data_IF_364953480047
#
_entry.id   IF_364953480047
#
_cell.length_a   1.000
_cell.length_b   1.000
_cell.length_c   1.000
_cell.angle_alpha   90.00
_cell.angle_beta   90.00
_cell.angle_gamma   90.00
#
_symmetry.space_group_name_H-M   'P 1'
#
loop_
_entity.id
_entity.type
_entity.pdbx_description
1 polymer ?
#
# COMPACT_ATOMS: atom_id res chain seq x y z
N UNK A 1 15.14 39.52 -28.41
CA UNK A 1 15.79 38.14 -28.09
C UNK A 1 14.62 37.24 -27.48
N UNK A 2 13.78 36.67 -28.18
CA UNK A 2 12.76 35.33 -27.67
C UNK A 2 12.46 34.72 -28.55
N UNK A 3 12.68 34.71 -29.78
CA UNK A 3 12.03 33.44 -30.93
C UNK A 3 12.24 32.34 -31.23
N UNK A 4 13.67 31.85 -30.78
CA UNK A 4 14.29 30.90 -31.30
C UNK A 4 14.66 29.68 -30.30
N UNK A 5 13.80 29.69 -29.56
CA UNK A 5 13.97 28.47 -28.33
C UNK A 5 12.37 27.30 -29.21
N UNK A 6 12.08 27.12 -30.22
CA UNK A 6 10.70 26.72 -30.09
C UNK A 6 10.79 26.30 -31.64
N UNK A 7 11.73 25.80 -32.23
CA UNK A 7 11.97 25.05 -33.48
C UNK A 7 12.18 24.13 -33.92
N UNK A 8 13.07 23.14 -32.59
CA UNK A 8 13.86 21.67 -33.10
C UNK A 8 13.54 20.98 -31.35
N UNK A 9 12.20 20.75 -30.84
CA UNK A 9 11.87 19.82 -30.29
C UNK A 9 10.49 18.85 -31.50
N UNK A 10 10.94 18.08 -31.71
CA UNK A 10 9.90 17.10 -32.74
C UNK A 10 8.94 17.28 -31.49
N UNK A 11 7.36 17.97 -32.09
CA UNK A 11 6.84 18.06 -31.66
C UNK A 11 5.76 16.63 -31.26
N UNK A 12 6.39 15.82 -30.54
CA UNK A 12 5.88 14.34 -29.84
C UNK A 12 4.96 15.01 -29.18
N UNK A 13 3.94 14.42 -29.40
CA UNK A 13 2.50 14.09 -29.18
C UNK A 13 2.39 13.74 -27.61
N UNK A 14 1.81 14.87 -27.07
CA UNK A 14 2.17 14.90 -25.09
C UNK A 14 1.50 13.34 -24.79
N UNK A 15 2.67 12.32 -24.31
CA UNK A 15 1.67 11.05 -23.84
C UNK A 15 1.14 10.86 -22.88
N UNK A 16 0.22 11.30 -21.83
CA UNK A 16 -0.15 11.20 -20.45
C UNK A 16 -0.10 10.05 -20.34
N UNK A 17 0.20 9.51 -18.79
CA UNK A 17 0.73 8.30 -18.22
C UNK A 17 -1.39 7.48 -18.24
N UNK A 18 -1.15 6.68 -18.42
CA UNK A 18 -2.53 5.72 -17.72
C UNK A 18 -2.62 4.65 -16.77
N UNK A 19 -1.53 4.78 -15.86
CA UNK A 19 -0.85 4.08 -14.76
C UNK A 19 -1.50 3.00 -15.16
N UNK A 20 -1.84 2.09 -15.99
CA UNK A 20 -2.33 0.63 -16.60
C UNK A 20 -1.35 -0.25 -16.24
N UNK A 21 -1.30 -1.35 -16.10
CA UNK A 21 -0.45 -2.49 -15.87
C UNK A 21 -1.34 -3.28 -17.01
N UNK A 22 0.01 -4.55 -17.56
CA UNK A 22 -0.70 -5.28 -18.56
C UNK A 22 0.13 -5.61 -19.73
N UNK A 23 -0.76 -5.36 -20.87
CA UNK A 23 -0.64 -4.83 -22.32
C UNK A 23 -0.43 -4.03 -22.31
N UNK A 24 -1.23 -2.80 -21.74
CA UNK A 24 -1.69 -1.63 -21.65
C UNK A 24 -0.58 -0.76 -20.88
N UNK A 25 0.12 -1.07 -20.54
CA UNK A 25 1.22 -0.24 -19.62
C UNK A 25 1.92 0.68 -20.36
N UNK A 26 1.87 1.58 -19.75
CA UNK A 26 2.81 2.43 -20.18
C UNK A 26 4.21 2.64 -20.56
N UNK A 27 4.98 2.92 -21.63
CA UNK A 27 6.26 2.92 -21.99
C UNK A 27 7.39 3.28 -20.59
N UNK A 28 8.02 2.54 -20.90
CA UNK A 28 9.20 2.07 -19.46
C UNK A 28 9.54 3.73 -18.80
N UNK A 29 9.95 4.42 -19.83
CA UNK A 29 10.60 6.29 -19.73
C UNK A 29 9.24 6.49 -19.28
N UNK A 30 8.31 6.98 -19.83
CA UNK A 30 6.93 7.72 -19.54
C UNK A 30 6.73 7.14 -17.61
N UNK A 31 6.36 5.99 -17.68
CA UNK A 31 6.25 5.23 -16.19
C UNK A 31 6.86 5.36 -15.01
N UNK A 32 8.10 5.23 -15.42
CA UNK A 32 9.89 5.79 -14.32
C UNK A 32 9.12 7.54 -14.16
N UNK A 33 9.48 8.51 -14.88
CA UNK A 33 9.60 9.86 -15.20
C UNK A 33 8.17 9.91 -13.96
N UNK A 34 6.71 9.92 -14.70
CA UNK A 34 6.02 9.61 -13.87
C UNK A 34 5.56 9.43 -12.10
N UNK A 35 6.20 8.38 -12.32
CA UNK A 35 6.22 7.32 -10.58
C UNK A 35 6.97 8.33 -9.35
N UNK A 36 8.12 8.81 -10.67
CA UNK A 36 9.28 9.84 -9.16
C UNK A 36 8.51 10.95 -9.28
N UNK A 37 7.91 11.46 -10.31
CA UNK A 37 6.98 12.72 -9.88
C UNK A 37 5.98 12.30 -8.70
N UNK A 38 5.15 11.59 -8.96
CA UNK A 38 3.75 11.33 -8.27
C UNK A 38 4.41 10.68 -6.65
N UNK A 39 5.49 10.23 -6.57
CA UNK A 39 6.18 9.87 -5.26
C UNK A 39 6.68 10.88 -4.22
N UNK A 40 6.59 12.12 -4.93
CA UNK A 40 7.09 13.27 -4.07
C UNK A 40 5.81 14.01 -3.79
N UNK A 41 4.73 14.14 -5.15
CA UNK A 41 3.71 14.91 -5.32
C UNK A 41 2.76 14.50 -4.44
N UNK A 42 2.43 12.71 -3.88
CA UNK A 42 1.63 12.34 -3.34
C UNK A 42 2.00 12.08 -1.88
N UNK A 43 3.36 12.19 -1.41
CA UNK A 43 3.69 12.05 0.01
C UNK A 43 3.71 10.42 0.10
N UNK A 44 4.26 9.90 -0.56
CA UNK A 44 3.79 8.74 -0.07
C UNK A 44 4.82 7.79 0.60
N UNK A 45 6.00 8.38 1.11
CA UNK A 45 6.51 8.10 2.16
C UNK A 45 6.08 8.72 3.97
N UNK A 46 5.23 9.71 3.69
CA UNK A 46 4.66 10.22 4.95
C UNK A 46 2.89 10.10 4.83
N UNK A 47 2.58 8.53 3.64
CA UNK A 47 1.30 8.49 3.82
C UNK A 47 0.43 7.39 5.07
N UNK A 48 -0.72 8.08 5.12
CA UNK A 48 -0.93 7.42 6.65
C UNK A 48 -1.36 5.74 6.07
N UNK A 49 -0.83 4.89 7.25
CA UNK A 49 -1.26 3.75 7.45
C UNK A 49 -2.52 3.26 7.07
N UNK A 50 -3.35 3.81 6.92
CA UNK A 50 -4.90 3.78 6.85
C UNK A 50 -5.34 4.79 6.35
N UNK A 51 -6.06 4.56 4.85
CA UNK A 51 -6.93 5.33 4.00
C UNK A 51 -7.88 5.69 5.18
N UNK A 52 -8.47 7.11 5.51
CA UNK A 52 -9.54 7.66 5.83
C UNK A 52 -10.73 7.30 4.50
N UNK A 53 -11.55 6.90 4.02
CA UNK A 53 -12.57 6.65 3.51
C UNK A 53 -13.48 7.54 3.38
N UNK A 54 -13.32 8.56 4.24
CA UNK A 54 -13.83 9.53 4.46
C UNK A 54 -13.38 11.01 3.49
N UNK A 55 -12.16 11.17 3.20
CA UNK A 55 -11.19 11.80 2.61
C UNK A 55 -11.65 11.91 0.87
N UNK A 56 -11.75 10.55 0.75
CA UNK A 56 -11.63 10.50 -0.92
C UNK A 56 -13.48 11.59 -1.36
N UNK A 57 -14.13 10.91 -0.75
CA UNK A 57 -15.40 12.18 -0.94
C UNK A 57 -15.82 13.25 -0.56
N UNK A 58 -14.68 14.09 0.14
CA UNK A 58 -14.89 15.56 0.02
C UNK A 58 -14.12 16.32 -0.63
N UNK A 59 -13.09 15.81 -1.45
CA UNK A 59 -12.42 16.97 -2.05
C UNK A 59 -12.51 16.62 -3.50
N UNK A 60 -12.83 16.08 -4.15
CA UNK A 60 -13.54 16.78 -5.31
C UNK A 60 -14.19 17.59 -6.06
N UNK A 61 -15.19 18.04 -4.65
CA UNK A 61 -16.19 18.95 -5.87
C UNK A 61 -16.13 20.46 -5.07
N UNK A 62 -16.17 20.46 -3.78
CA UNK A 62 -15.13 22.18 -3.19
C UNK A 62 -13.72 21.95 -2.93
N UNK A 63 -12.97 22.55 -3.80
CA UNK A 63 -11.37 22.60 -3.73
C UNK A 63 -11.95 23.99 -3.11
N UNK A 64 -11.46 24.60 -2.08
CA UNK A 64 -12.03 25.77 -1.55
C UNK A 64 -11.04 26.93 -2.63
N UNK A 65 -11.51 27.48 -3.59
CA UNK A 65 -10.61 28.37 -4.33
C UNK A 65 -10.21 29.69 -3.20
N UNK A 66 -8.90 28.82 -2.46
CA UNK A 66 -8.28 29.62 -1.26
C UNK A 66 -8.10 31.46 -1.85
N UNK A 67 -8.82 31.86 -2.00
CA UNK A 67 -9.24 33.68 -1.93
C UNK A 67 -8.44 33.69 -0.24
N UNK A 68 -6.99 33.03 0.31
CA UNK A 68 -6.85 34.05 1.47
C UNK A 68 -6.26 34.70 1.03
N UNK A 69 -6.69 36.34 1.11
CA UNK A 69 -5.89 37.40 0.81
C UNK A 69 -4.76 37.81 2.64
N UNK A 70 -3.71 36.73 2.57
CA UNK A 70 -3.01 36.67 3.47
C UNK A 70 -1.85 37.50 2.80
N UNK A 71 -1.57 38.93 2.87
CA UNK A 71 -0.36 39.73 2.06
C UNK A 71 0.77 39.11 2.95
N UNK A 72 2.34 39.28 2.10
CA UNK A 72 3.49 39.74 2.63
C UNK A 72 4.36 37.76 2.80
N UNK A 73 4.19 37.48 1.03
CA UNK A 73 5.14 36.34 1.05
C UNK A 73 5.25 36.24 -0.53
N UNK A 74 5.54 36.72 -1.39
CA UNK A 74 5.66 36.52 -2.59
C UNK A 74 6.36 35.17 -3.05
N UNK A 75 7.06 34.58 -2.50
CA UNK A 75 7.91 33.27 -2.74
C UNK A 75 6.63 32.32 -2.96
N UNK A 76 5.73 31.86 -2.22
CA UNK A 76 4.70 30.58 -2.47
C UNK A 76 3.76 30.55 -3.58
N UNK A 77 2.99 31.18 -4.35
CA UNK A 77 2.48 31.27 -5.52
C UNK A 77 2.92 30.56 -6.82
N UNK A 78 3.92 30.77 -7.04
CA UNK A 78 4.41 30.86 -8.32
C UNK A 78 4.69 28.92 -8.32
N UNK A 79 5.28 28.62 -7.24
CA UNK A 79 5.44 26.82 -7.05
C UNK A 79 3.88 25.90 -7.42
N UNK A 80 2.76 26.73 -6.42
CA UNK A 80 1.97 26.03 -6.95
C UNK A 80 1.36 25.97 -8.72
N UNK A 81 1.31 26.63 -9.44
CA UNK A 81 0.81 27.10 -10.79
C UNK A 81 2.05 25.77 -11.46
N UNK A 82 3.29 25.68 -11.32
CA UNK A 82 3.87 24.48 -11.75
C UNK A 82 3.45 23.29 -11.56
N UNK A 83 3.09 22.93 -10.37
CA UNK A 83 2.94 22.03 -9.93
C UNK A 83 1.33 21.46 -10.55
N UNK A 84 0.32 22.43 -11.06
CA UNK A 84 -0.73 22.02 -11.22
C UNK A 84 -0.69 21.65 -12.72
N UNK A 85 0.11 22.29 -13.73
CA UNK A 85 0.37 21.95 -15.12
C UNK A 85 0.93 20.26 -14.89
N UNK A 86 2.00 19.66 -14.06
CA UNK A 86 2.60 18.30 -13.70
C UNK A 86 1.70 17.86 -13.25
N UNK A 87 0.65 18.15 -12.75
CA UNK A 87 -0.33 17.19 -11.96
C UNK A 87 -1.42 17.11 -12.83
N UNK A 88 -1.42 17.64 -14.20
CA UNK A 88 -2.51 17.66 -15.46
C UNK A 88 -1.75 16.60 -16.60
N UNK A 89 -0.32 17.06 -16.76
CA UNK A 89 0.77 16.18 -17.40
C UNK A 89 0.85 14.89 -17.08
N UNK A 90 0.95 14.57 -15.76
CA UNK A 90 0.95 13.25 -15.16
C UNK A 90 0.15 12.87 -14.94
N UNK A 91 -1.40 13.04 -14.97
CA UNK A 91 -2.83 12.59 -14.59
C UNK A 91 -2.60 12.30 -12.91
N UNK A 92 -2.57 13.18 -12.02
CA UNK A 92 -2.43 12.73 -11.35
C UNK A 92 -3.67 12.71 -10.55
N UNK A 93 -5.21 12.90 -11.27
CA UNK A 93 -6.15 12.39 -10.64
C UNK A 93 -6.48 10.66 -10.68
N UNK A 94 -5.94 10.30 -11.93
CA UNK A 94 -6.47 8.87 -12.21
C UNK A 94 -5.08 8.10 -11.17
N UNK A 95 -4.09 8.76 -10.81
CA UNK A 95 -3.16 8.31 -10.13
C UNK A 95 -3.50 8.00 -8.56
N UNK A 96 -4.26 8.71 -8.31
CA UNK A 96 -4.86 8.91 -6.75
C UNK A 96 -6.46 7.96 -6.92
N UNK A 97 -7.02 7.96 -7.92
CA UNK A 97 -8.29 6.81 -7.99
C UNK A 97 -7.27 5.20 -7.76
N UNK A 98 -6.05 5.43 -8.62
CA UNK A 98 -5.37 3.71 -8.27
C UNK A 98 -4.88 3.90 -7.45
N UNK A 99 -4.36 4.68 -6.19
CA UNK A 99 -3.86 4.41 -4.99
C UNK A 99 -4.96 4.46 -3.84
N UNK A 100 -6.37 5.34 -4.03
CA UNK A 100 -7.19 5.63 -3.30
C UNK A 100 -8.17 4.98 -3.37
N UNK A 101 -8.72 4.73 -4.44
CA UNK A 101 -9.74 4.48 -5.38
C UNK A 101 -10.29 3.02 -4.87
N UNK A 102 -11.35 2.46 -5.98
CA UNK A 102 -11.87 1.36 -6.10
C UNK A 102 -11.30 -0.13 -5.67
N UNK A 103 -10.30 -0.21 -5.01
CA UNK A 103 -9.66 -1.42 -4.33
C UNK A 103 -9.70 -1.63 -2.95
N UNK A 104 -10.14 -2.95 -3.01
CA UNK A 104 -11.22 -3.71 -1.68
C UNK A 104 -9.99 -3.45 -0.64
N UNK A 105 -8.81 -3.81 -0.74
CA UNK A 105 -7.66 -3.87 0.15
C UNK A 105 -7.21 -2.47 0.39
N UNK A 106 -7.72 -1.37 0.31
CA UNK A 106 -6.72 -0.08 0.40
C UNK A 106 -7.25 0.43 1.92
N UNK A 107 -8.28 -0.42 2.57
CA UNK A 107 -8.37 -0.40 4.49
C UNK A 107 -7.50 -1.20 5.24
N UNK A 108 -6.30 -1.78 4.42
CA UNK A 108 -5.08 -2.66 5.00
C UNK A 108 -4.28 -1.85 5.00
N UNK A 109 -3.57 -2.26 6.11
CA UNK A 109 -2.23 -1.13 6.58
C UNK A 109 -1.40 -1.03 5.65
N UNK A 110 -0.79 -0.15 5.52
CA UNK A 110 0.45 0.69 4.50
C UNK A 110 0.22 0.35 3.22
N UNK A 111 -1.48 0.39 2.52
CA UNK A 111 -1.85 -0.27 1.28
C UNK A 111 -1.06 1.09 0.62
N UNK A 112 -1.15 2.09 0.24
CA UNK A 112 -0.84 2.76 -0.49
C UNK A 112 0.93 2.72 -0.75
N UNK A 113 1.50 2.98 0.26
CA UNK A 113 2.58 2.53 -0.35
C UNK A 113 3.79 1.33 -0.86
N UNK A 114 2.73 0.12 -0.66
CA UNK A 114 2.50 -1.14 -0.83
C UNK A 114 2.33 -1.03 -2.58
N UNK A 115 1.33 -0.37 -2.60
CA UNK A 115 0.62 -0.47 -3.94
C UNK A 115 1.51 0.41 -5.12
N UNK A 116 2.17 1.50 -4.55
CA UNK A 116 3.09 2.38 -5.17
C UNK A 116 4.53 1.15 -5.41
N UNK A 117 4.86 0.84 -4.59
CA UNK A 117 5.71 -0.26 -4.80
C UNK A 117 5.90 -0.75 -5.76
N UNK A 118 4.44 -1.39 -5.62
CA UNK A 118 4.50 -2.19 -7.03
C UNK A 118 4.16 -2.11 -8.40
N UNK A 119 3.98 -0.79 -8.58
CA UNK A 119 3.88 -0.18 -10.03
C UNK A 119 5.72 0.10 -10.06
N UNK A 120 6.57 0.36 -9.07
CA UNK A 120 7.86 0.02 -9.22
C UNK A 120 8.60 -1.37 -9.78
N UNK A 121 7.82 -1.97 -10.01
CA UNK A 121 7.82 -3.04 -10.72
C UNK A 121 7.99 -3.12 -12.34
N UNK A 122 8.88 -2.94 -13.01
CA UNK A 122 8.88 -2.59 -14.23
C UNK A 122 9.10 -3.85 -15.87
N UNK A 123 8.39 -3.94 -16.53
CA UNK A 123 8.03 -5.02 -17.69
C UNK A 123 9.69 -5.29 -18.62
N UNK A 124 10.49 -4.07 -18.72
CA UNK A 124 11.64 -3.89 -19.09
C UNK A 124 12.55 -3.03 -18.70
N UNK A 125 13.84 -2.85 -19.38
CA UNK A 125 14.76 -1.76 -19.21
C UNK A 125 13.94 -0.59 -19.92
N UNK A 126 14.56 0.63 -18.97
CA UNK A 126 14.23 1.99 -20.03
C UNK A 126 14.70 2.08 -21.14
N UNK A 127 14.63 2.39 -22.10
CA UNK A 127 15.20 2.62 -23.90
C UNK A 127 16.23 3.81 -23.50
N UNK A 128 15.73 5.04 -23.09
CA UNK A 128 16.22 6.39 -22.94
C UNK A 128 17.41 6.70 -21.70
N UNK A 129 17.48 5.71 -20.87
CA UNK A 129 18.17 6.09 -19.55
C UNK A 129 19.18 4.45 -19.45
N UNK A 130 20.54 5.12 -19.04
CA UNK A 130 21.38 4.44 -18.88
C UNK A 130 21.64 3.29 -17.80
N UNK A 131 20.82 3.57 -16.71
CA UNK A 131 20.30 3.12 -15.55
C UNK A 131 19.11 3.79 -14.87
N UNK A 132 18.97 2.71 -13.69
CA UNK A 132 17.56 2.98 -13.05
C UNK A 132 17.95 4.17 -12.62
N UNK A 133 16.47 4.84 -12.05
CA UNK A 133 16.83 6.11 -11.01
C UNK A 133 16.17 5.82 -9.77
N UNK A 134 16.91 6.27 -8.75
CA UNK A 134 16.99 6.23 -7.21
C UNK A 134 16.09 7.08 -6.69
N UNK A 135 15.10 7.06 -5.95
CA UNK A 135 14.66 7.96 -4.90
C UNK A 135 15.07 8.19 -3.70
N UNK A 136 14.73 8.95 -3.11
CA UNK A 136 15.54 10.44 -1.95
C UNK A 136 15.16 9.02 -0.69
N UNK A 137 14.68 8.35 -0.43
CA UNK A 137 14.02 7.69 0.51
C UNK A 137 14.84 6.26 -0.02
N UNK A 138 15.02 5.06 1.49
CA UNK A 138 15.24 3.94 1.74
C UNK A 138 14.06 2.77 1.10
N UNK A 139 13.89 1.49 0.73
CA UNK A 139 13.25 0.63 0.29
C UNK A 139 12.23 0.94 -0.67
N UNK A 140 12.69 2.24 -1.55
CA UNK A 140 11.64 2.50 -2.86
C UNK A 140 12.84 2.58 -3.90
N UNK A 141 12.56 1.35 -4.50
CA UNK A 141 13.30 1.09 -6.01
C UNK A 141 12.94 0.70 -7.32
N UNK A 142 13.48 0.95 -8.51
CA UNK A 142 12.81 0.27 -9.77
C UNK A 142 13.42 -0.83 -9.52
N UNK A 143 12.52 -2.30 -9.68
CA UNK A 143 13.42 -3.08 -10.19
C UNK A 143 12.62 -3.42 -11.30
N UNK A 144 12.88 -4.74 -12.41
CA UNK A 144 12.89 -5.11 -13.89
C UNK A 144 12.60 -6.24 -13.44
N UNK A 145 11.68 -7.21 -13.77
CA UNK A 145 10.64 -8.22 -13.68
C UNK A 145 10.05 -8.52 -15.42
N UNK A 146 10.62 -9.21 -16.11
CA UNK A 146 10.11 -9.13 -17.53
C UNK A 146 8.82 -10.52 -17.30
N UNK A 147 7.94 -10.17 -18.32
CA UNK A 147 7.14 -10.83 -18.72
C UNK A 147 7.49 -12.44 -18.85
N UNK A 148 8.30 -12.50 -19.92
CA UNK A 148 9.20 -13.39 -19.89
C UNK A 148 10.20 -14.16 -19.29
N UNK A 149 10.19 -13.92 -18.13
CA UNK A 149 10.87 -13.85 -17.38
C UNK A 149 10.49 -15.50 -16.46
N UNK A 150 12.02 -16.67 -16.30
CA UNK A 150 11.49 -17.60 -16.10
C UNK A 150 10.46 -17.73 -14.36
N UNK A 151 9.88 -18.48 -13.88
CA UNK A 151 9.45 -18.77 -12.59
C UNK A 151 10.31 -18.23 -11.46
N UNK A 152 11.75 -18.66 -11.64
CA UNK A 152 12.77 -18.57 -10.40
C UNK A 152 12.64 -17.05 -10.51
N UNK A 153 12.44 -16.17 -11.41
CA UNK A 153 13.03 -15.08 -11.43
C UNK A 153 11.83 -14.39 -10.59
N UNK A 154 10.81 -15.16 -10.78
CA UNK A 154 9.41 -14.21 -10.47
C UNK A 154 9.64 -14.73 -8.93
N UNK A 155 10.12 -15.84 -8.34
CA UNK A 155 9.93 -15.96 -7.16
C UNK A 155 11.04 -15.37 -6.85
N UNK A 156 11.92 -15.52 -6.71
CA UNK A 156 13.34 -14.49 -6.14
C UNK A 156 12.93 -13.13 -5.83
N UNK A 157 12.87 -12.62 -7.10
CA UNK A 157 12.56 -10.80 -7.33
C UNK A 157 11.31 -10.12 -6.76
N UNK A 158 10.59 -11.03 -6.52
CA UNK A 158 8.76 -10.57 -5.52
C UNK A 158 9.24 -10.79 -4.26
N UNK A 159 9.73 -12.16 -3.78
CA UNK A 159 10.05 -12.22 -2.78
C UNK A 159 11.11 -11.66 -2.13
N UNK A 160 12.34 -10.90 -2.63
CA UNK A 160 13.29 -10.05 -2.11
C UNK A 160 12.60 -8.60 -2.13
N UNK A 161 11.74 -8.33 -2.68
CA UNK A 161 11.57 -7.15 -3.19
C UNK A 161 10.88 -6.30 -1.83
N UNK A 162 10.79 -5.06 -2.08
CA UNK A 162 10.86 -4.21 -0.94
C UNK A 162 9.39 -4.13 -0.85
N UNK A 163 8.31 -4.74 -1.47
CA UNK A 163 6.82 -4.87 -1.09
C UNK A 163 6.50 -5.00 0.74
N UNK A 164 6.05 -4.46 1.47
CA UNK A 164 5.77 -4.76 2.55
C UNK A 164 7.17 -4.91 3.19
N UNK A 165 8.02 -3.97 3.20
CA UNK A 165 9.44 -3.89 4.16
C UNK A 165 9.30 -3.63 5.42
N UNK A 166 8.47 -3.24 6.21
CA UNK A 166 8.13 -2.88 6.84
C UNK A 166 7.53 -4.02 7.88
N UNK A 167 7.01 -5.21 7.29
CA UNK A 167 6.74 -6.11 7.56
C UNK A 167 7.51 -7.42 7.43
N UNK A 168 8.63 -7.41 6.99
CA UNK A 168 9.59 -8.52 6.48
C UNK A 168 9.62 -9.43 7.56
N UNK A 169 9.84 -8.24 9.15
CA UNK A 169 10.43 -9.59 9.96
C UNK A 169 9.22 -10.21 10.73
N UNK A 170 7.67 -10.27 10.51
CA UNK A 170 6.65 -11.28 10.48
C UNK A 170 6.44 -11.95 9.60
N UNK A 171 6.64 -11.29 8.02
CA UNK A 171 6.59 -12.14 6.80
C UNK A 171 7.95 -12.73 6.42
N UNK A 172 8.12 -14.44 6.62
CA UNK A 172 9.70 -14.75 6.92
C UNK A 172 9.40 -15.10 4.70
N UNK A 173 10.60 -15.01 4.77
CA UNK A 173 11.14 -14.99 2.74
C UNK A 173 10.41 -16.63 2.31
N UNK A 174 10.26 -17.49 2.85
CA UNK A 174 9.69 -18.81 2.50
C UNK A 174 7.77 -18.64 2.16
N UNK A 175 7.48 -17.82 3.22
CA UNK A 175 5.81 -17.45 2.82
C UNK A 175 5.71 -16.60 1.52
N UNK A 176 6.48 -15.73 1.19
CA UNK A 176 6.66 -14.92 0.53
C UNK A 176 6.73 -15.88 -0.95
N UNK A 177 7.82 -16.88 -0.90
CA UNK A 177 8.21 -17.49 -2.20
C UNK A 177 6.86 -18.47 -2.36
N UNK A 178 6.34 -19.04 -1.45
CA UNK A 178 5.09 -19.47 -1.58
C UNK A 178 3.68 -18.72 -2.25
N UNK A 179 3.72 -17.47 -1.40
CA UNK A 179 2.92 -16.88 -2.06
C UNK A 179 2.81 -16.49 -3.74
N UNK A 180 3.70 -16.42 -4.19
CA UNK A 180 4.76 -15.97 -5.48
C UNK A 180 4.14 -17.41 -6.16
N UNK A 181 4.31 -18.75 -5.83
CA UNK A 181 4.53 -19.93 -6.80
C UNK A 181 2.93 -20.08 -6.76
N UNK A 182 2.33 -19.35 -5.72
CA UNK A 182 0.72 -19.70 -5.69
C UNK A 182 0.16 -18.58 -6.96
N UNK A 183 0.52 -17.56 -6.64
CA UNK A 183 0.44 -16.42 -7.88
C UNK A 183 0.43 -17.26 -9.65
N UNK A 184 1.32 -17.86 -9.47
CA UNK A 184 2.08 -18.42 -11.06
C UNK A 184 1.34 -19.32 -11.00
N UNK A 185 0.45 -20.23 -10.73
CA UNK A 185 -0.12 -21.64 -10.62
C UNK A 185 -1.68 -21.03 -10.63
N UNK A 186 -2.45 -19.80 -10.46
CA UNK A 186 -2.98 -19.00 -10.73
C UNK A 186 -2.88 -18.34 -12.25
N UNK A 187 -2.30 -17.34 -12.39
CA UNK A 187 -2.01 -17.26 -13.88
C UNK A 187 -2.18 -18.16 -15.01
N UNK A 188 -1.18 -19.10 -14.80
CA UNK A 188 -1.16 -20.62 -15.54
C UNK A 188 -2.66 -21.44 -15.61
N UNK A 189 -3.18 -21.02 -14.56
CA UNK A 189 -4.90 -21.74 -14.59
C UNK A 189 -5.57 -22.32 -16.10
N UNK A 190 -5.54 -23.24 -16.21
CA UNK A 190 -5.99 -23.68 -17.54
C UNK A 190 -5.06 -23.48 -18.69
N UNK A 191 -3.67 -23.23 -18.59
CA UNK A 191 -2.76 -23.09 -19.60
C UNK A 191 -1.84 -24.04 -19.10
N UNK A 192 -0.97 -24.64 -20.28
CA UNK A 192 0.31 -25.41 -20.35
C UNK A 192 1.37 -24.88 -19.18
N UNK A 193 1.80 -25.69 -18.44
CA UNK A 193 2.94 -25.38 -17.56
C UNK A 193 4.07 -25.09 -18.26
N UNK A 194 4.53 -24.91 -19.64
CA UNK A 194 5.31 -24.39 -20.06
C UNK A 194 5.15 -22.99 -20.82
N UNK A 195 3.91 -22.74 -20.87
CA UNK A 195 3.29 -21.11 -21.10
C UNK A 195 4.04 -20.09 -21.07
N UNK A 196 4.59 -19.83 -22.02
CA UNK A 196 5.83 -17.83 -21.37
C UNK A 196 4.43 -17.29 -21.06
N UNK A 197 4.68 -16.29 -19.75
CA UNK A 197 3.67 -15.46 -19.29
C UNK A 197 3.06 -14.25 -20.20
N UNK A 198 2.86 -13.62 -20.74
CA UNK A 198 2.30 -12.61 -21.17
C UNK A 198 2.51 -11.52 -20.05
N UNK A 199 2.16 -9.70 -20.63
CA UNK A 199 2.42 -8.76 -19.43
C UNK A 199 1.12 -8.68 -18.65
N UNK A 200 0.07 -9.60 -19.24
CA UNK A 200 -1.51 -9.33 -18.63
C UNK A 200 -1.41 -10.35 -16.87
N UNK A 201 -0.77 -11.58 -17.49
CA UNK A 201 -0.50 -12.67 -16.83
C UNK A 201 0.57 -11.96 -15.64
N UNK A 202 1.64 -11.63 -16.16
CA UNK A 202 2.32 -10.63 -15.18
C UNK A 202 2.19 -9.58 -13.86
N UNK A 203 1.10 -8.91 -14.89
CA UNK A 203 0.53 -8.37 -13.88
C UNK A 203 -0.82 -8.66 -12.59
N UNK A 204 -1.31 -9.39 -13.47
CA UNK A 204 -2.00 -10.90 -12.54
C UNK A 204 -1.00 -11.23 -10.99
N UNK A 205 -0.38 -11.57 -11.28
CA UNK A 205 0.95 -12.13 -10.76
C UNK A 205 1.18 -11.50 -9.18
N UNK A 206 1.86 -9.60 -9.77
CA UNK A 206 2.11 -8.89 -8.84
C UNK A 206 0.97 -8.34 -8.16
N UNK A 207 0.13 -8.39 -8.72
CA UNK A 207 -1.50 -8.09 -7.85
C UNK A 207 -1.54 -9.10 -6.90
N UNK A 208 -1.76 -10.20 -7.00
CA UNK A 208 -2.12 -11.06 -6.19
C UNK A 208 -1.21 -11.22 -5.27
N UNK A 209 0.03 -11.66 -5.64
CA UNK A 209 1.17 -10.87 -4.60
C UNK A 209 0.93 -9.93 -3.67
N UNK A 210 1.06 -8.77 -4.23
CA UNK A 210 0.61 -7.77 -3.31
C UNK A 210 -0.56 -7.86 -2.43
N UNK A 211 -1.80 -8.44 -3.14
CA UNK A 211 -2.95 -8.73 -2.27
C UNK A 211 -2.84 -9.48 -1.25
N UNK A 212 -2.77 -10.75 -1.53
CA UNK A 212 -2.48 -11.82 -0.19
C UNK A 212 -1.28 -11.12 0.73
N UNK A 213 -0.15 -10.62 0.47
CA UNK A 213 0.84 -9.98 1.49
C UNK A 213 0.24 -9.21 2.27
N UNK A 214 -0.69 -8.18 1.79
CA UNK A 214 -1.64 -7.27 2.50
C UNK A 214 -2.41 -7.89 3.81
N UNK A 215 -2.91 -9.03 3.19
CA UNK A 215 -3.40 -9.74 4.04
C UNK A 215 -3.23 -10.60 5.46
N UNK A 216 -1.41 -11.34 4.52
CA UNK A 216 -1.03 -11.96 5.61
C UNK A 216 -0.62 -10.95 7.13
N UNK A 217 -0.26 -9.94 6.13
CA UNK A 217 0.54 -8.60 7.44
C UNK A 217 -0.98 -8.10 8.50
N UNK A 218 -2.00 -8.31 8.03
CA UNK A 218 -2.93 -7.59 8.69
C UNK A 218 -3.24 -9.04 9.22
N UNK A 219 -3.31 -10.10 8.89
CA UNK A 219 -3.78 -11.60 9.95
C UNK A 219 -2.58 -11.46 10.92
N UNK A 220 -1.61 -11.19 10.66
CA UNK A 220 0.09 -11.02 11.70
C UNK A 220 -0.18 -10.19 13.01
N UNK A 221 -0.49 -8.61 12.39
CA UNK A 221 -0.90 -7.47 12.98
C UNK A 221 -2.26 -8.19 14.36
N UNK A 222 -3.52 -8.30 13.70
CA UNK A 222 -4.63 -9.00 15.00
C UNK A 222 -4.27 -9.97 15.58
N UNK A 223 -3.22 -11.22 15.01
CA UNK A 223 -3.26 -11.97 15.87
C UNK A 223 -2.11 -11.80 17.09
N UNK A 224 -1.19 -10.94 16.99
CA UNK A 224 -0.11 -10.48 18.21
C UNK A 224 -1.03 -9.32 18.88
N UNK A 225 -1.52 -8.85 18.38
CA UNK A 225 -2.92 -8.02 19.41
C UNK A 225 -3.89 -8.93 20.31
N UNK A 226 -4.52 -9.58 19.91
CA UNK A 226 -5.77 -10.76 20.32
C UNK A 226 -4.30 -11.54 20.90
N UNK A 227 -2.92 -12.16 20.64
CA UNK A 227 -2.22 -13.02 22.22
C UNK A 227 -1.65 -11.84 23.22
N UNK A 228 -1.81 -10.56 22.81
CA UNK A 228 -1.35 -9.59 23.93
C UNK A 228 -2.59 -9.57 24.83
N UNK A 229 -3.63 -9.52 24.02
CA UNK A 229 -4.58 -9.02 24.87
C UNK A 229 -5.02 -10.60 26.11
N UNK A 230 -4.86 -11.24 25.14
CA UNK A 230 -5.24 -12.80 26.47
C UNK A 230 -4.18 -13.00 27.51
N UNK A 231 -2.64 -12.41 27.03
CA UNK A 231 -1.81 -12.12 28.04
C UNK A 231 -1.89 -11.45 29.21
N UNK A 232 -2.18 -10.35 28.63
CA UNK A 232 -3.05 -9.15 29.93
C UNK A 232 -3.69 -9.81 30.94
N UNK A 233 -4.72 -10.32 30.27
CA UNK A 233 -6.05 -10.72 30.52
C UNK A 233 -5.61 -12.29 31.79
N UNK A 234 -4.73 -13.17 31.22
CA UNK A 234 -4.45 -14.08 32.46
C UNK A 234 -3.20 -13.64 33.47
N UNK A 235 -2.23 -12.39 33.28
CA UNK A 235 -1.48 -11.31 34.28
C UNK A 235 -2.96 -10.69 35.34
N UNK A 236 -3.81 -10.63 34.62
CA UNK A 236 -4.74 -10.07 35.92
C UNK A 236 -5.58 -10.57 36.34
N UNK A 237 -5.99 -12.18 35.69
CA UNK A 237 -6.30 -13.11 36.37
C UNK A 237 -5.67 -13.86 37.40
N UNK A 238 -4.58 -13.84 37.72
CA UNK A 238 -3.20 -14.33 38.21
C UNK A 238 -3.06 -12.99 39.79
N UNK A 239 -3.38 -11.83 39.53
CA UNK A 239 -3.20 -10.96 40.55
C UNK A 239 -3.89 -11.45 41.62
N UNK A 240 -3.53 -11.93 42.63
CA UNK A 240 -4.19 -12.15 43.99
C UNK A 240 -4.67 -10.64 44.30
N UNK A 241 -5.98 -11.25 44.30
CA UNK A 241 -7.49 -10.62 44.83
C UNK A 241 -6.95 -9.71 46.28
N UNK A 242 -6.51 -8.63 46.39
CA UNK A 242 -5.99 -7.89 47.34
C UNK A 242 -7.39 -7.39 47.86
N UNK A 243 -7.54 -8.42 49.01
CA UNK A 243 -8.22 -8.83 50.15
C UNK A 243 -8.65 -7.16 50.52
N UNK A 244 -9.80 -6.34 50.14
CA UNK A 244 -9.14 -5.14 51.39
C UNK A 244 -8.75 -5.24 52.33
N UNK A 245 -7.66 -4.26 52.73
CA UNK A 245 -7.25 -4.47 54.38
C UNK A 245 -8.39 -3.55 55.01
N UNK A 246 -9.29 -4.62 55.85
CA UNK A 246 -9.93 -3.85 56.86
C UNK A 246 -9.19 -2.82 57.88
N UNK A 247 -9.13 -1.49 57.59
CA UNK A 247 -8.88 -0.65 58.00
C UNK A 247 -8.78 -0.63 59.57
N UNK A 248 -8.23 -1.56 60.47
CA UNK A 248 -7.94 -1.62 61.75
C UNK A 248 -8.42 -0.07 62.17
N UNK A 249 -9.11 0.34 62.39
CA UNK A 249 -9.27 1.69 63.69
C UNK A 249 -8.27 1.51 64.85
N UNK A 250 -7.33 1.66 64.56
CA UNK A 250 -6.15 2.28 65.47
C UNK A 250 -6.14 3.51 66.00
N UNK A 251 -7.09 3.74 67.43
CA UNK A 251 -7.10 4.64 68.16
C UNK A 251 -5.72 5.02 68.44
N UNK A 252 -4.63 5.77 68.60
CA UNK A 252 -3.36 5.92 68.69
C UNK A 252 -2.74 7.51 68.88
N UNK A 253 -3.72 8.38 70.03
CA UNK A 253 -3.32 9.29 70.64
C UNK A 253 -1.91 9.43 71.00
N UNK A 254 -0.60 9.67 70.39
CA UNK A 254 0.48 9.99 70.83
C UNK A 254 1.44 11.08 69.67
N UNK A 255 1.94 11.96 70.53
CA UNK A 255 2.69 13.39 69.82
C UNK A 255 3.43 12.90 69.49
N UNK A 256 4.33 13.59 68.19
CA UNK A 256 5.43 13.71 67.56
C UNK A 256 5.74 15.04 67.08
N UNK A 257 6.04 16.32 67.52
CA UNK A 257 6.38 17.29 66.71
C UNK A 257 7.90 16.97 65.51
N UNK A 258 7.43 17.08 64.54
CA UNK A 258 8.69 16.95 63.70
C UNK A 258 8.62 17.97 62.44
N UNK A 259 9.08 19.28 62.54
CA UNK A 259 9.19 19.84 61.75
C UNK A 259 10.02 19.72 60.65
N UNK A 260 9.21 19.23 59.36
CA UNK A 260 9.72 19.82 58.19
C UNK A 260 9.45 20.37 56.98
N UNK A 261 9.77 21.69 56.89
CA UNK A 261 8.96 22.53 55.83
C UNK A 261 9.75 22.25 54.73
N UNK A 262 8.86 21.57 53.68
CA UNK A 262 9.14 21.51 52.15
C UNK A 262 7.64 21.91 51.32
N UNK A 263 7.75 22.71 50.91
CA UNK A 263 7.71 23.68 50.13
C UNK A 263 6.77 22.81 48.48
N UNK A 264 5.71 22.52 48.68
CA UNK A 264 5.16 21.51 47.62
C UNK A 264 4.54 23.27 46.81
N UNK A 265 4.79 23.08 45.45
CA UNK A 265 4.30 24.38 44.68
C UNK A 265 2.86 23.56 44.03
N UNK A 266 1.95 24.16 44.87
CA UNK A 266 0.41 24.06 44.09
C UNK A 266 0.02 23.97 42.67
N UNK A 267 0.02 22.86 41.81
CA UNK A 267 -1.09 22.83 40.80
C UNK A 267 -2.46 23.00 40.79
N UNK A 268 -3.95 23.59 40.22
CA UNK A 268 -5.14 23.63 40.46
C UNK A 268 -5.36 22.57 39.82
N UNK A 269 -6.25 21.69 40.71
CA UNK A 269 -6.84 20.78 40.08
C UNK A 269 -8.04 21.23 39.11
N UNK A 270 -8.18 20.59 38.55
CA UNK A 270 -9.17 21.05 37.05
C UNK A 270 -10.47 19.54 37.62
N UNK A 271 -11.75 20.19 38.17
CA UNK A 271 -12.72 19.04 38.79
C UNK A 271 -13.31 18.79 37.21
N UNK A 272 -13.22 17.34 37.09
CA UNK A 272 -13.88 16.47 36.26
C UNK A 272 -14.93 15.93 36.51
N UNK A 273 -15.93 15.96 36.18
CA UNK A 273 -17.46 15.46 36.69
C UNK A 273 -17.47 14.31 36.54
N UNK A 274 -17.98 13.20 37.58
CA UNK A 274 -18.28 12.11 37.28
C UNK A 274 -19.10 11.91 36.57
N UNK A 275 -18.87 10.41 35.57
CA UNK A 275 -20.18 9.95 34.46
C UNK A 275 -20.57 8.55 35.49
N UNK A 276 -21.80 8.52 34.97
CA UNK A 276 -22.67 7.53 35.80
C UNK A 276 -22.20 5.86 35.94
N UNK A 277 -22.69 4.87 36.33
CA UNK A 277 -22.36 3.78 36.12
C UNK A 277 -22.80 2.43 35.17
N UNK A 278 -22.43 2.24 34.91
CA UNK A 278 -22.29 1.26 33.47
C UNK A 278 -24.20 0.29 33.41
N UNK A 279 -24.85 0.13 32.85
CA UNK A 279 -25.72 -0.67 32.79
C UNK A 279 -25.35 -1.85 32.09
N UNK A 280 -25.75 -3.13 32.91
CA UNK A 280 -25.71 -4.38 32.91
C UNK A 280 -25.72 -4.87 31.47
N UNK A 281 -25.10 -5.63 30.28
CA UNK A 281 -25.84 -5.87 29.45
C UNK A 281 -26.10 -7.53 29.85
N UNK A 282 -27.25 -7.18 29.29
CA UNK A 282 -28.49 -8.39 29.10
C UNK A 282 -28.27 -9.78 27.94
N UNK A 283 -27.55 -10.23 28.39
CA UNK A 283 -27.14 -11.80 27.65
C UNK A 283 -28.71 -11.96 27.14
N UNK A 284 -29.08 -11.96 26.03
CA UNK A 284 -30.24 -12.25 25.07
C UNK A 284 -29.34 -13.83 24.25
N UNK A 285 -30.44 -14.83 24.36
CA UNK A 285 -30.12 -16.05 24.26
C UNK A 285 -30.20 -16.14 22.68
N UNK A 286 -29.66 -16.95 21.95
CA UNK A 286 -29.85 -17.79 20.72
C UNK A 286 -31.29 -18.53 20.51
N UNK A 287 -32.00 -18.21 19.31
CA UNK A 287 -33.11 -19.14 19.36
C UNK A 287 -32.85 -20.38 18.47
N UNK A 288 -32.91 -21.47 19.43
CA UNK A 288 -33.25 -22.97 19.24
C UNK A 288 -33.57 -23.42 18.03
N UNK A 289 -32.93 -24.40 17.35
CA UNK A 289 -33.04 -25.04 16.09
C UNK A 289 -34.71 -25.91 16.47
N UNK A 290 -35.31 -25.16 15.11
CA UNK A 290 -36.53 -26.59 15.45
C UNK A 290 -36.97 -27.72 14.58
N UNK A 291 -36.30 -28.79 14.66
CA UNK A 291 -37.09 -30.05 13.70
C UNK A 291 -38.24 -29.80 13.16
N UNK A 292 -38.24 -30.22 11.66
CA UNK A 292 -39.36 -30.49 11.14
C UNK A 292 -39.25 -31.89 10.68
N UNK A 293 -39.03 -33.02 10.88
CA UNK A 293 -38.84 -34.08 9.97
C UNK A 293 -40.75 -33.87 9.55
N UNK A 294 -40.68 -34.24 7.63
CA UNK A 294 -42.27 -34.95 7.26
C UNK A 294 -41.18 -35.64 6.27
N UNK A 295 -41.02 -36.57 5.55
CA UNK A 295 -41.19 -37.61 4.45
C UNK A 295 -42.00 -37.22 3.89
N UNK A 296 -42.15 -37.57 2.71
CA UNK A 296 -42.82 -38.83 1.88
C UNK A 296 -41.76 -39.20 0.89
N UNK A 297 -41.78 -41.03 0.66
CA UNK A 297 -41.56 -41.68 -0.31
C UNK A 297 -42.18 -40.81 -1.56
N UNK A 298 -41.68 -40.87 -2.99
CA UNK A 298 -42.40 -41.48 -4.34
C UNK A 298 -41.60 -41.11 -5.53
N UNK A 299 -40.76 -42.27 -5.35
CA UNK A 299 -41.05 -42.39 -7.20
C UNK A 299 -39.41 -42.07 -8.32
N UNK A 300 -39.53 -43.24 -8.61
CA UNK A 300 -38.29 -43.45 -9.95
C UNK A 300 -38.56 -42.48 -10.92
N UNK A 301 -38.07 -43.17 -12.82
CA UNK A 301 -37.01 -41.94 -13.48
C UNK A 301 -37.26 -41.83 -14.74
N UNK A 302 -37.20 -40.90 -15.51
CA UNK A 302 -37.20 -40.49 -16.36
C UNK A 302 -35.77 -39.59 -17.06
N UNK A 303 -34.86 -40.45 -17.77
CA UNK A 303 -34.54 -40.86 -19.34
C UNK A 303 -35.06 -39.50 -19.36
N UNK A 304 -34.02 -39.17 -20.34
CA UNK A 304 -34.18 -37.92 -21.85
C UNK A 304 -32.73 -37.80 -22.24
N UNK A 305 -31.54 -37.71 -23.34
CA UNK A 305 -31.33 -38.64 -24.07
C UNK A 305 -29.97 -37.84 -24.71
N UNK A 306 -29.00 -39.51 -25.00
CA UNK A 306 -28.11 -39.21 -25.81
C UNK A 306 -28.63 -38.52 -27.40
N UNK A 307 -27.38 -37.50 -27.65
CA UNK A 307 -27.49 -37.27 -28.98
C UNK A 307 -26.05 -37.52 -29.65
N UNK A 308 -26.14 -38.82 -30.50
CA UNK A 308 -25.38 -38.90 -31.32
C UNK A 308 -25.90 -37.96 -32.65
N UNK A 309 -24.81 -37.38 -33.45
CA UNK A 309 -24.91 -36.98 -34.36
C UNK A 309 -23.35 -36.94 -35.35
N UNK A 310 -23.39 -37.58 -36.54
CA UNK A 310 -22.32 -37.93 -37.16
C UNK A 310 -21.54 -36.40 -37.55
N UNK A 311 -20.27 -37.09 -38.68
CA UNK A 311 -19.41 -36.37 -39.34
C UNK A 311 -20.06 -35.54 -40.57
N UNK A 312 -19.30 -34.90 -41.16
CA UNK A 312 -18.43 -35.27 -42.37
C UNK A 312 -17.41 -34.51 -42.48
N UNK A 313 -16.37 -35.63 -43.62
CA UNK A 313 -15.21 -35.27 -43.99
C UNK A 313 -14.78 -34.15 -44.71
N UNK A 314 -13.66 -34.52 -45.46
CA UNK A 314 -13.33 -33.76 -46.91
C UNK A 314 -12.60 -32.27 -46.10
N UNK A 315 -11.76 -31.72 -47.00
CA UNK A 315 -10.94 -32.24 -47.85
C UNK A 315 -9.05 -31.36 -47.83
N UNK A 316 -8.20 -32.20 -48.16
CA UNK A 316 -7.16 -31.85 -48.73
C UNK A 316 -6.44 -30.42 -49.70
N UNK A 317 -5.82 -29.65 -48.87
CA UNK A 317 -4.87 -28.78 -49.51
C UNK A 317 -3.75 -28.17 -48.75
N UNK A 318 -2.66 -28.89 -48.85
CA UNK A 318 -1.37 -28.62 -49.89
C UNK A 318 -0.82 -27.13 -50.35
N UNK A 319 -0.47 -26.31 -49.85
CA UNK A 319 0.77 -25.66 -50.86
C UNK A 319 0.81 -24.37 -50.50
N UNK A 320 2.16 -24.25 -50.07
CA UNK A 320 3.01 -23.42 -50.68
C UNK A 320 3.10 -21.91 -49.84
N UNK A 321 4.63 -21.72 -49.18
CA UNK A 321 5.30 -20.58 -48.87
C UNK A 321 5.26 -19.36 -50.31
N UNK A 322 5.33 -18.44 -50.31
CA UNK A 322 6.66 -17.53 -51.03
C UNK A 322 7.38 -16.30 -49.98
N UNK A 323 8.52 -17.47 -50.02
CA UNK A 323 9.76 -15.93 -50.20
C UNK A 323 9.79 -14.67 -50.17
N UNK A 324 10.20 -14.28 -48.92
CA UNK A 324 11.28 -13.61 -49.36
C UNK A 324 11.52 -12.41 -50.32
N UNK A 325 11.48 -11.00 -50.40
CA UNK A 325 12.23 -10.15 -50.85
C UNK A 325 13.27 -9.48 -50.17
N UNK A 326 14.55 -9.20 -50.44
CA UNK A 326 15.43 -8.71 -49.70
C UNK A 326 15.82 -7.23 -50.39
N UNK A 327 15.70 -6.38 -49.70
CA UNK A 327 15.89 -5.02 -50.60
C UNK A 327 16.40 -4.17 -49.65
N UNK A 328 17.91 -4.47 -49.18
CA UNK A 328 18.96 -4.09 -49.75
C UNK A 328 18.97 -2.34 -49.52
N UNK A 329 19.56 -1.68 -48.55
CA UNK A 329 20.22 -0.65 -47.86
C UNK A 329 20.69 0.18 -49.19
N UNK A 330 20.82 1.36 -49.45
CA UNK A 330 21.84 2.38 -49.83
C UNK A 330 21.36 3.53 -48.62
N UNK A 331 22.67 3.79 -47.56
CA UNK A 331 24.45 4.29 -47.40
C UNK A 331 24.62 5.54 -48.65
N UNK A 332 24.16 6.91 -48.38
CA UNK A 332 25.48 7.77 -48.35
C UNK A 332 25.02 8.68 -47.33
N UNK A 333 26.23 9.33 -47.01
CA UNK A 333 25.98 10.15 -46.30
C UNK A 333 26.46 11.39 -47.13
N UNK A 334 26.47 12.93 -46.71
CA UNK A 334 27.07 13.66 -47.05
C UNK A 334 27.56 14.77 -45.78
N UNK A 335 29.19 14.77 -46.00
CA UNK A 335 30.28 15.01 -45.36
C UNK A 335 30.10 16.73 -44.96
N UNK A 336 30.32 17.25 -43.66
CA UNK A 336 31.09 18.40 -43.66
C UNK A 336 30.23 20.14 -43.69
N UNK A 337 30.61 20.45 -42.49
CA UNK A 337 30.57 21.83 -42.02
C UNK A 337 31.26 22.05 -41.06
N UNK A 338 32.71 22.53 -41.23
CA UNK A 338 33.32 23.28 -39.87
C UNK A 338 32.52 24.57 -39.50
N UNK A 339 32.15 25.11 -38.33
CA UNK A 339 32.29 26.94 -37.95
C UNK A 339 33.19 26.63 -37.06
N UNK A 340 33.68 27.57 -36.45
CA UNK A 340 34.89 28.16 -36.19
C UNK A 340 34.16 29.04 -34.90
N UNK A 341 34.68 28.65 -33.90
CA UNK A 341 35.28 30.38 -32.77
C UNK A 341 34.15 31.37 -32.18
N UNK A 342 34.12 31.89 -31.16
CA UNK A 342 33.92 32.90 -30.78
C UNK A 342 33.01 32.66 -29.42
N UNK A 343 33.88 33.17 -28.39
CA UNK A 343 33.56 32.96 -27.21
C UNK A 343 33.53 34.85 -27.11
N UNK A 344 32.96 35.53 -25.95
CA UNK A 344 33.15 35.51 -24.34
C UNK A 344 32.30 35.27 -23.57
N UNK A 345 32.79 35.78 -22.31
CA UNK A 345 32.62 36.31 -21.17
C UNK A 345 31.57 36.11 -19.87
N UNK A 346 31.67 35.61 -19.10
CA UNK A 346 31.37 35.82 -17.56
C UNK A 346 31.44 37.13 -17.20
N UNK A 347 30.95 38.17 -16.34
CA UNK A 347 30.52 36.98 -14.56
C UNK A 347 29.27 38.13 -14.22
N UNK A 348 29.40 37.90 -12.65
CA UNK A 348 30.05 37.36 -11.57
C UNK A 348 28.53 37.03 -10.42
N UNK A 349 29.49 36.12 -9.79
CA UNK A 349 28.98 35.56 -8.21
C UNK A 349 28.87 36.79 -7.25
N UNK A 350 27.66 36.59 -6.93
CA UNK A 350 27.52 37.89 -5.77
C UNK A 350 27.10 36.90 -4.23
N UNK A 351 27.93 37.03 -3.33
CA UNK A 351 27.89 36.66 -1.96
C UNK A 351 27.02 37.64 -0.98
N UNK A 352 26.30 36.49 -0.32
CA UNK A 352 25.39 37.13 0.92
C UNK A 352 25.32 36.20 1.79
N UNK A 353 25.90 35.45 2.81
CA UNK A 353 26.06 36.77 3.86
C UNK A 353 25.12 36.05 4.90
N UNK A 354 25.24 35.57 6.08
CA UNK A 354 24.84 34.38 7.50
C UNK A 354 24.09 35.39 8.12
N UNK A 355 23.19 35.21 8.22
CA UNK A 355 22.52 35.94 9.55
C UNK A 355 21.78 34.69 10.70
N UNK A 356 22.26 34.88 11.83
CA UNK A 356 22.18 33.81 12.96
C UNK A 356 20.68 34.59 13.83
N UNK A 357 20.03 34.01 13.94
CA UNK A 357 19.10 33.71 15.65
C UNK A 357 17.57 34.33 15.12
N UNK A 358 16.72 33.35 15.82
CA UNK A 358 15.53 33.12 15.48
C UNK A 358 14.85 32.22 16.71
N UNK A 359 15.21 31.60 17.33
CA UNK A 359 14.76 30.83 18.37
C UNK A 359 13.17 31.13 18.68
N UNK A 360 12.78 30.85 18.31
CA UNK A 360 10.73 30.26 18.57
C UNK A 360 10.49 29.30 18.56
N UNK A 361 10.46 28.24 19.94
CA UNK A 361 9.76 27.63 20.71
C UNK A 361 8.26 27.51 20.40
N UNK A 362 7.60 27.21 19.90
CA UNK A 362 5.97 27.09 19.90
C UNK A 362 5.38 25.63 20.50
N UNK A 363 5.66 24.72 21.51
CA UNK A 363 5.66 23.47 21.90
C UNK A 363 3.49 23.15 21.12
N UNK A 364 3.32 21.99 20.48
CA UNK A 364 2.75 21.52 19.80
C UNK A 364 2.16 19.89 20.16
N UNK A 365 1.04 20.09 21.23
CA UNK A 365 0.47 18.61 21.31
C UNK A 365 0.56 17.77 20.82
N UNK A 366 1.44 16.68 20.79
CA UNK A 366 1.61 15.63 19.96
C UNK A 366 2.25 14.15 20.63
N UNK A 367 1.60 14.20 22.15
CA UNK A 367 1.94 12.68 22.64
C UNK A 367 0.77 11.98 22.17
N UNK A 368 0.52 11.03 21.80
CA UNK A 368 0.05 9.89 21.21
C UNK A 368 0.14 9.05 19.69
N UNK A 369 1.57 9.61 19.44
CA UNK A 369 1.87 8.54 18.35
C UNK A 369 3.36 7.97 18.03
N UNK A 370 3.80 7.71 18.99
CA UNK A 370 4.96 7.77 19.02
C UNK A 370 5.86 6.15 19.29
N UNK A 371 4.24 5.60 20.08
CA UNK A 371 4.92 4.47 21.05
C UNK A 371 4.75 3.17 20.37
N UNK A 372 4.74 3.39 19.28
CA UNK A 372 4.22 1.80 17.86
C UNK A 372 5.36 1.22 17.18
N UNK A 373 6.44 2.35 17.18
CA UNK A 373 7.70 1.94 16.48
C UNK A 373 9.20 1.20 17.31
N UNK A 374 9.04 1.08 18.22
CA UNK A 374 9.56 0.04 19.11
C UNK A 374 9.00 -1.20 18.75
N UNK A 375 9.12 -2.02 18.16
CA UNK A 375 9.09 -3.56 17.82
C UNK A 375 9.91 -3.90 19.25
N UNK A 376 9.55 -4.13 20.42
CA UNK A 376 9.56 -4.78 21.31
C UNK A 376 10.59 -6.33 20.81
N UNK A 377 11.72 -6.48 21.30
CA UNK A 377 12.20 -7.71 21.10
C UNK A 377 11.67 -8.71 21.50
N UNK A 378 10.17 -9.56 21.35
CA UNK A 378 9.79 -10.28 22.12
C UNK A 378 10.49 -11.69 22.28
N UNK A 379 11.26 -11.92 21.74
CA UNK A 379 11.96 -13.16 21.82
C UNK A 379 12.33 -13.62 23.11
N UNK A 380 11.84 -13.88 23.79
CA UNK A 380 12.12 -15.22 24.77
C UNK A 380 11.09 -15.30 26.22
N UNK A 381 9.79 -14.36 26.14
CA UNK A 381 8.72 -14.65 27.25
C UNK A 381 8.05 -16.02 26.65
N UNK A 382 8.12 -16.55 27.10
CA UNK A 382 7.39 -18.19 26.57
C UNK A 382 6.25 -18.14 27.36
N UNK A 383 5.08 -17.40 26.42
CA UNK A 383 3.71 -17.85 26.79
C UNK A 383 3.52 -18.89 27.03
N UNK A 384 2.96 -19.09 27.80
CA UNK A 384 2.24 -20.83 28.23
C UNK A 384 0.63 -20.71 27.84
N UNK A 385 1.04 -19.97 26.56
CA UNK A 385 -0.36 -20.84 25.62
C UNK A 385 -0.44 -22.07 25.03
N UNK A 386 -1.57 -22.54 25.07
CA UNK A 386 -1.81 -23.70 24.70
C UNK A 386 -1.46 -23.78 23.07
N UNK A 387 -0.99 -24.69 22.08
CA UNK A 387 -1.15 -24.45 20.82
C UNK A 387 -1.99 -24.61 20.22
N UNK A 388 -3.26 -24.75 20.70
CA UNK A 388 -4.67 -25.17 20.05
C UNK A 388 -5.42 -23.62 21.01
N UNK A 389 -5.16 -22.57 21.12
CA UNK A 389 -5.30 -21.55 21.59
C UNK A 389 -4.69 -20.59 20.58
N UNK A 390 -3.45 -20.80 20.19
CA UNK A 390 -2.68 -20.03 19.03
C UNK A 390 -3.52 -20.27 17.59
N UNK A 391 -3.42 -21.51 17.92
CA UNK A 391 -4.11 -21.61 16.19
C UNK A 391 -5.66 -21.40 15.98
N UNK A 392 -6.21 -21.33 17.37
CA UNK A 392 -7.63 -20.58 17.45
C UNK A 392 -7.71 -18.81 17.12
N UNK A 393 -6.79 -18.45 17.67
CA UNK A 393 -6.44 -16.89 17.60
C UNK A 393 -6.49 -16.90 16.02
N UNK A 394 -5.13 -17.74 15.75
CA UNK A 394 -4.89 -17.00 14.41
C UNK A 394 -6.06 -17.34 13.23
N UNK A 395 -6.58 -18.58 13.31
CA UNK A 395 -7.81 -18.50 12.46
C UNK A 395 -8.92 -17.41 12.67
N UNK A 396 -9.29 -17.26 13.94
CA UNK A 396 -9.90 -16.03 14.24
C UNK A 396 -9.76 -14.93 13.30
N UNK A 397 -8.25 -14.38 13.19
CA UNK A 397 -7.75 -13.18 13.14
C UNK A 397 -7.77 -13.03 10.90
N UNK A 398 -7.59 -14.57 11.09
CA UNK A 398 -7.75 -14.53 9.41
C UNK A 398 -9.29 -14.59 8.52
N UNK A 399 -10.39 -14.99 9.66
CA UNK A 399 -12.14 -14.69 9.54
C UNK A 399 -12.33 -13.43 9.70
N UNK A 400 -11.57 -12.26 10.57
CA UNK A 400 -12.15 -11.08 11.04
C UNK A 400 -11.37 -10.28 9.67
N UNK A 401 -10.10 -10.66 8.92
CA UNK A 401 -9.48 -9.94 8.22
C UNK A 401 -10.32 -10.30 6.46
N UNK A 402 -10.79 -11.51 6.65
CA UNK A 402 -11.39 -11.90 5.02
C UNK A 402 -13.13 -10.92 5.23
N UNK A 403 -13.91 -10.76 6.44
CA UNK A 403 -14.91 -10.47 6.70
C UNK A 403 -15.15 -8.91 6.91
N UNK A 404 -13.61 -8.07 6.77
CA UNK A 404 -13.65 -6.79 6.27
C UNK A 404 -13.27 -6.82 5.20
N UNK A 405 -12.70 -7.40 4.46
CA UNK A 405 -13.05 -6.53 3.03
C UNK A 405 -13.43 -7.36 2.72
N UNK A 406 -14.68 -8.38 2.86
CA UNK A 406 -15.93 -8.52 1.96
C UNK A 406 -17.25 -7.63 2.21
N UNK A 407 -17.02 -6.80 3.62
CA UNK A 407 -17.63 -5.77 3.51
C UNK A 407 -17.47 -4.74 2.73
N UNK A 408 -16.22 -4.35 3.01
CA UNK A 408 -15.43 -2.62 1.82
C UNK A 408 -16.09 -3.47 1.07
N UNK A 409 -15.55 -4.50 0.13
CA UNK A 409 -16.08 -5.13 -1.39
C UNK A 409 -17.49 -4.77 -1.55
N UNK A 410 -18.51 -5.11 -0.39
CA UNK A 410 -19.52 -4.95 -0.66
C UNK A 410 -20.08 -3.38 -0.59
N UNK A 411 -19.11 -2.40 0.17
CA UNK A 411 -19.41 -1.01 0.30
C UNK A 411 -18.96 -0.29 -1.16
N UNK A 412 -17.87 -1.05 -2.09
CA UNK A 412 -17.24 -0.72 -3.35
C UNK A 412 -18.57 -0.42 -4.35
N UNK A 413 -18.67 -2.17 -4.34
CA UNK A 413 -20.49 -2.64 -5.70
C UNK A 413 -21.38 -2.07 -4.99
N UNK A 414 -21.71 -1.78 -3.77
CA UNK A 414 -22.98 -1.08 -3.80
C UNK A 414 -23.26 0.51 -4.14
N UNK A 415 -22.34 1.19 -4.59
CA UNK A 415 -21.98 2.59 -5.13
C UNK A 415 -21.49 2.75 -6.22
N UNK A 416 -21.38 2.21 -6.91
CA UNK A 416 -21.34 1.64 -8.68
C UNK A 416 -22.50 1.72 -8.94
#
# INVERSE_FOLDING_TARGET
MGLLNRLLWPQQEVVIPSYEQGEKEDCIDLQIRSLLYMFKRCQIVTSKPFSDTSMLLKDSSNLPVSGERGGGGGGKVVLNRENEKLDLLYNKAKFDRLLYGSDEHRILIDWTKNKFRSLCILSGRPSELTSLPKFDTDHYSFTILSADSPDQDYIETLAKSDIYYEHHACIGIDTRRKIVQKALEIARTGQSPTKVLNKDDRALVIRYYLNKLATEVQVDRLYRGSLKAKEMEQKRSRSPVRTPVKESTGTGAGGGEGKSLRKMKSTPAINCPSSPPKSSFVTTRSPRSSQGETSPRGRSPSQSPSHSSHSPLHSNSHSQSPTRPHLQTPSQSPTRAKVSDGGPSSPPRLRASQSRLGLRTKASASNLGSAFNKVPDLRADKTDLCEEDRKALLSQARIAVKMKLDRDRRVLYSSA
#
